data_IF_114521866477
#
_entry.id   IF_114521866477
#
_cell.length_a   1.000
_cell.length_b   1.000
_cell.length_c   1.000
_cell.angle_alpha   90.00
_cell.angle_beta   90.00
_cell.angle_gamma   90.00
#
_symmetry.space_group_name_H-M   'P 1'
#
loop_
_entity.id
_entity.type
_entity.pdbx_description
1 polymer ?
#
# COMPACT_ATOMS: atom_id res chain seq x y z
N UNK A 1 -16.90 3.29 -5.38
CA UNK A 1 -16.56 2.56 -4.33
C UNK A 1 -16.83 1.09 -4.47
N UNK A 2 -18.28 0.77 -4.37
CA UNK A 2 -18.70 -1.00 -4.45
C UNK A 2 -17.54 -1.33 -5.83
N UNK A 3 -17.91 -1.03 -7.13
CA UNK A 3 -17.50 -1.48 -8.59
C UNK A 3 -16.01 -1.35 -8.36
N UNK A 4 -15.12 -0.39 -7.64
CA UNK A 4 -13.21 -0.92 -7.28
C UNK A 4 -13.22 -2.33 -6.14
N UNK A 5 -14.07 -2.13 -5.16
CA UNK A 5 -13.76 -3.67 -4.08
C UNK A 5 -14.10 -4.68 -5.00
N UNK A 6 -14.74 -4.79 -5.63
CA UNK A 6 -15.68 -5.97 -6.52
C UNK A 6 -14.43 -6.63 -7.45
N UNK A 7 -13.70 -5.38 -8.60
CA UNK A 7 -12.66 -5.85 -8.86
C UNK A 7 -11.21 -6.22 -8.51
N UNK A 8 -11.15 -5.78 -7.21
CA UNK A 8 -10.28 -6.42 -6.30
C UNK A 8 -10.41 -7.68 -6.35
N UNK A 9 -11.60 -7.87 -5.57
CA UNK A 9 -11.92 -9.33 -5.36
C UNK A 9 -11.89 -10.52 -6.32
N UNK A 10 -12.12 -10.13 -7.94
CA UNK A 10 -11.92 -10.68 -8.82
C UNK A 10 -10.74 -11.26 -9.16
N UNK A 11 -9.91 -10.27 -8.87
CA UNK A 11 -8.37 -10.40 -8.82
C UNK A 11 -7.57 -10.69 -10.22
N UNK A 12 -8.50 -11.04 -11.76
CA UNK A 12 -7.78 -11.27 -12.78
C UNK A 12 -7.07 -10.11 -13.77
N UNK A 13 -6.54 -10.21 -14.37
CA UNK A 13 -6.27 -9.17 -15.22
C UNK A 13 -7.05 -8.27 -16.36
N UNK A 14 -7.81 -8.64 -16.04
CA UNK A 14 -8.93 -7.62 -16.68
C UNK A 14 -9.86 -6.48 -16.22
N UNK A 15 -9.84 -7.66 -14.64
CA UNK A 15 -10.37 -6.84 -13.56
C UNK A 15 -9.48 -5.40 -13.10
N UNK A 16 -8.14 -6.05 -12.95
CA UNK A 16 -7.06 -5.20 -12.51
C UNK A 16 -6.58 -3.99 -13.93
N UNK A 17 -7.30 -4.01 -14.92
CA UNK A 17 -7.24 -3.32 -16.16
C UNK A 17 -7.88 -2.45 -15.74
N UNK A 18 -9.57 -2.99 -15.59
CA UNK A 18 -10.80 -2.11 -15.59
C UNK A 18 -10.15 -0.89 -14.15
N UNK A 19 -9.85 -1.40 -13.00
CA UNK A 19 -9.04 -0.51 -11.98
C UNK A 19 -8.57 0.79 -12.53
N UNK A 20 -7.55 0.37 -13.34
CA UNK A 20 -6.55 1.50 -13.91
C UNK A 20 -7.49 2.50 -14.44
N UNK A 21 -8.17 2.16 -15.15
CA UNK A 21 -9.23 3.04 -16.07
C UNK A 21 -10.47 4.02 -14.99
N UNK A 22 -10.28 3.20 -14.17
CA UNK A 22 -10.97 3.91 -12.97
C UNK A 22 -10.11 4.96 -12.04
N UNK A 23 -9.17 4.67 -11.99
CA UNK A 23 -8.13 5.41 -11.06
C UNK A 23 -7.67 6.52 -12.54
N UNK A 24 -7.52 6.54 -13.67
CA UNK A 24 -7.65 7.30 -14.37
C UNK A 24 -8.43 8.40 -14.80
N UNK A 25 -9.49 7.99 -14.56
CA UNK A 25 -10.89 9.09 -14.57
C UNK A 25 -11.27 9.42 -12.84
N UNK A 26 -10.83 9.02 -12.12
CA UNK A 26 -10.91 9.49 -10.39
C UNK A 26 -9.72 9.49 -9.89
N UNK A 27 -8.57 10.53 -10.27
CA UNK A 27 -7.35 10.41 -9.78
C UNK A 27 -6.78 10.98 -8.52
N UNK A 28 -7.80 11.45 -7.87
CA UNK A 28 -8.12 11.80 -6.26
C UNK A 28 -8.71 11.25 -5.32
N UNK A 29 -8.93 9.60 -5.83
CA UNK A 29 -10.33 8.92 -5.02
C UNK A 29 -8.76 7.95 -4.18
N UNK A 30 -8.80 8.13 -3.13
CA UNK A 30 -7.98 7.47 -2.29
C UNK A 30 -8.20 5.82 -2.24
N UNK A 31 -9.39 5.67 -2.17
CA UNK A 31 -10.21 3.98 -2.31
C UNK A 31 -9.71 3.48 -3.44
N UNK A 32 -10.14 4.30 -4.81
CA UNK A 32 -10.11 3.52 -5.92
C UNK A 32 -8.30 3.39 -6.23
N UNK A 33 -7.58 4.19 -6.24
CA UNK A 33 -6.26 4.11 -5.97
C UNK A 33 -5.63 3.36 -5.16
N UNK A 34 -6.37 3.12 -4.04
CA UNK A 34 -5.79 1.77 -3.06
C UNK A 34 -6.17 0.74 -3.76
N UNK A 35 -7.31 0.53 -3.97
CA UNK A 35 -7.62 -0.66 -4.67
C UNK A 35 -6.62 -1.33 -6.03
N UNK A 36 -6.91 0.08 -7.00
CA UNK A 36 -5.26 -0.29 -7.76
C UNK A 36 -4.56 -0.85 -7.67
N UNK A 37 -3.62 -0.44 -6.56
CA UNK A 37 -2.50 -0.71 -5.93
C UNK A 37 -2.50 -2.45 -5.48
N UNK A 38 -3.49 -2.73 -5.11
CA UNK A 38 -3.62 -3.83 -4.30
C UNK A 38 -3.57 -4.66 -5.33
N UNK A 39 -4.23 -4.60 -6.46
CA UNK A 39 -4.42 -5.27 -7.97
C UNK A 39 -2.96 -5.61 -8.37
N UNK A 40 -2.16 -4.64 -8.45
CA UNK A 40 -1.04 -4.79 -8.82
C UNK A 40 0.46 -5.67 -8.39
N UNK A 41 -0.30 -5.24 -6.71
CA UNK A 41 0.62 -6.16 -6.12
C UNK A 41 0.50 -7.79 -5.40
N UNK A 42 -1.28 -8.04 -5.75
CA UNK A 42 -1.53 -9.58 -5.91
C UNK A 42 -1.06 -9.81 -7.23
N UNK A 43 -0.41 -8.96 -8.02
CA UNK A 43 -0.51 -10.04 -9.37
C UNK A 43 1.25 -10.04 -9.25
N UNK A 44 2.56 -9.49 -8.35
CA UNK A 44 3.56 -9.12 -8.59
C UNK A 44 4.50 -7.75 -9.06
N UNK A 45 3.05 -6.97 -9.24
CA UNK A 45 3.60 -6.03 -10.14
C UNK A 45 4.18 -4.74 -9.23
N UNK A 46 4.76 -4.84 -8.29
CA UNK A 46 4.93 -4.08 -7.22
C UNK A 46 5.72 -2.56 -7.43
N UNK A 47 6.33 -2.85 -8.67
CA UNK A 47 7.08 -1.22 -9.33
C UNK A 47 5.60 -0.46 -9.63
N UNK A 48 4.69 -1.05 -10.39
CA UNK A 48 3.14 -0.36 -10.58
C UNK A 48 2.54 -0.15 -9.68
N UNK A 49 2.47 -0.50 -8.90
CA UNK A 49 1.43 -0.74 -7.26
C UNK A 49 1.87 0.50 -6.29
N UNK A 50 3.48 0.78 -6.23
CA UNK A 50 3.82 1.85 -5.08
C UNK A 50 2.92 3.08 -5.88
N UNK A 51 3.45 3.76 -7.02
CA UNK A 51 2.59 5.22 -7.07
C UNK A 51 1.58 5.10 -6.80
N UNK A 52 0.73 4.25 -6.85
CA UNK A 52 -1.00 4.20 -6.43
C UNK A 52 -1.12 4.17 -4.71
N UNK A 53 -0.22 3.33 -4.18
CA UNK A 53 -0.21 3.55 -2.75
C UNK A 53 0.18 4.66 -2.21
N UNK A 54 0.91 5.54 -3.33
CA UNK A 54 1.57 7.11 -2.86
C UNK A 54 0.52 7.73 -2.78
N UNK A 55 -0.19 7.68 -4.18
CA UNK A 55 -1.73 8.54 -4.50
C UNK A 55 -2.76 8.26 -3.46
N UNK A 56 -2.59 6.87 -2.90
CA UNK A 56 -3.74 6.44 -1.68
C UNK A 56 -3.64 7.56 -0.55
N UNK A 57 -2.09 7.47 -0.41
CA UNK A 57 -1.97 7.75 1.13
C UNK A 57 -1.77 9.82 1.52
N UNK A 58 -1.90 10.55 -0.15
CA UNK A 58 -1.77 11.40 -0.74
C UNK A 58 -3.35 12.21 -0.50
N UNK A 59 -4.33 11.16 -0.59
CA UNK A 59 -5.67 11.88 -0.62
C UNK A 59 -6.24 11.49 0.80
N UNK A 60 -7.51 11.74 0.53
CA UNK A 60 -8.80 11.69 1.69
C UNK A 60 -9.55 11.01 1.14
N UNK A 61 -10.40 10.69 2.06
CA UNK A 61 -11.90 9.49 2.73
C UNK A 61 -11.25 8.19 2.84
N UNK A 62 -10.18 7.78 3.20
CA UNK A 62 -10.29 6.44 3.40
C UNK A 62 -10.32 6.20 4.57
N UNK A 63 -11.15 4.66 4.87
CA UNK A 63 -11.36 4.70 6.27
C UNK A 63 -9.91 4.28 7.09
N UNK A 64 -10.05 4.53 8.41
CA UNK A 64 -8.73 4.26 9.26
C UNK A 64 -7.94 2.86 8.77
N UNK A 65 -9.28 1.35 8.18
CA UNK A 65 -8.77 0.30 7.84
C UNK A 65 -7.73 0.01 7.04
N UNK A 66 -8.35 0.33 5.69
CA UNK A 66 -7.92 0.68 4.40
C UNK A 66 -6.80 1.74 4.93
N UNK A 67 -6.35 2.75 5.12
CA UNK A 67 -4.99 3.30 5.81
C UNK A 67 -4.26 2.74 5.84
N UNK A 68 -4.51 2.30 7.31
CA UNK A 68 -3.67 1.27 8.03
C UNK A 68 -3.03 0.09 6.37
N UNK A 69 -3.79 -0.24 6.03
CA UNK A 69 -3.49 -1.56 4.75
C UNK A 69 -2.77 -0.99 3.80
N UNK A 70 -3.20 0.34 3.41
CA UNK A 70 -2.13 0.81 2.44
C UNK A 70 -0.44 1.34 2.93
N UNK A 71 -0.48 1.60 3.91
CA UNK A 71 0.94 1.87 4.88
C UNK A 71 1.36 0.71 5.02
N UNK A 72 1.04 -0.61 5.13
CA UNK A 72 1.72 -1.96 5.04
C UNK A 72 1.58 -2.34 4.02
N UNK A 73 0.89 -2.08 3.01
CA UNK A 73 1.11 -2.66 1.50
C UNK A 73 1.97 -2.07 0.76
N UNK A 74 2.19 -0.41 0.85
CA UNK A 74 3.32 0.32 0.47
C UNK A 74 4.48 0.28 1.21
N UNK A 75 4.69 -0.23 2.22
CA UNK A 75 5.74 -0.75 3.15
C UNK A 75 6.59 -1.87 2.79
N UNK A 76 5.38 -3.17 2.37
CA UNK A 76 5.86 -4.37 1.79
C UNK A 76 6.22 -4.34 0.11
N UNK A 77 5.79 -3.52 -0.62
CA UNK A 77 5.89 -3.05 -1.85
C UNK A 77 7.22 -2.92 -2.13
N UNK A 78 7.61 -1.67 -1.71
CA UNK A 78 9.02 -0.77 -1.23
C UNK A 78 10.08 -2.26 -0.68
N UNK A 79 9.93 -3.17 -0.13
CA UNK A 79 11.20 -4.06 0.15
C UNK A 79 11.17 -4.77 -0.60
N UNK A 80 10.04 -4.97 -1.59
CA UNK A 80 10.52 -6.29 -2.69
C UNK A 80 11.10 -5.77 -3.85
N UNK A 81 10.96 -4.33 -3.92
CA UNK A 81 11.64 -3.95 -4.82
C UNK A 81 13.05 -3.41 -4.19
N UNK A 82 13.64 -3.46 -3.02
CA UNK A 82 14.78 -2.98 -2.38
C UNK A 82 15.12 -2.13 -2.23
N UNK A 83 13.89 -0.80 -1.95
CA UNK A 83 13.82 0.08 -1.40
C UNK A 83 13.32 0.22 0.21
N UNK A 84 14.45 -0.39 0.88
CA UNK A 84 14.35 -0.70 2.33
C UNK A 84 14.07 0.76 2.84
N UNK A 85 14.88 1.69 2.86
CA UNK A 85 14.87 3.12 3.45
C UNK A 85 13.40 3.67 3.29
N UNK A 86 12.42 3.17 2.13
CA UNK A 86 11.26 3.84 2.26
C UNK A 86 10.41 2.93 3.01
N UNK A 87 10.71 1.59 2.23
CA UNK A 87 9.87 0.70 3.22
C UNK A 87 9.62 0.86 5.14
N UNK A 88 10.98 1.12 5.29
CA UNK A 88 10.65 2.25 6.76
C UNK A 88 10.49 3.39 7.18
N UNK A 89 10.73 4.08 6.16
CA UNK A 89 9.56 5.67 6.43
C UNK A 89 8.73 5.53 6.63
N UNK A 90 7.97 4.61 5.29
CA UNK A 90 6.61 4.61 4.83
C UNK A 90 5.95 4.14 6.42
N UNK A 91 6.45 2.55 7.12
CA UNK A 91 5.70 1.87 8.14
C UNK A 91 6.32 2.50 9.34
N UNK A 92 7.27 3.50 9.82
CA UNK A 92 7.38 4.39 10.91
C UNK A 92 6.32 5.95 10.47
N UNK A 93 6.15 6.15 9.65
CA UNK A 93 4.88 7.53 9.30
C UNK A 93 3.28 6.53 9.46
N UNK A 94 2.98 5.09 8.79
CA UNK A 94 1.78 4.22 10.12
C UNK A 94 1.67 4.22 11.37
N UNK A 95 2.93 3.91 11.75
CA UNK A 95 3.12 3.89 13.67
C UNK A 95 2.78 5.00 14.02
N UNK A 96 3.52 6.19 13.70
CA UNK A 96 3.19 7.20 14.01
C UNK A 96 1.38 8.01 13.97
N UNK A 97 0.91 7.84 12.86
CA UNK A 97 -0.50 7.92 12.57
C UNK A 97 -1.13 6.95 13.05
N UNK A 98 -0.89 5.84 13.81
CA UNK A 98 -1.80 4.72 14.33
C UNK A 98 -1.37 3.98 15.79
N UNK A 99 -0.92 4.58 17.08
CA UNK A 99 -0.25 4.70 17.36
C UNK A 99 -0.60 3.66 18.44
N UNK A 100 -2.34 3.48 18.45
CA UNK A 100 -2.99 2.35 19.42
C UNK A 100 -3.24 0.75 18.59
N UNK A 101 -3.31 1.03 17.48
CA UNK A 101 -3.65 0.02 16.45
C UNK A 101 -2.80 -0.86 15.93
N UNK A 102 -1.42 0.39 15.19
CA UNK A 102 -0.69 0.14 14.27
C UNK A 102 0.37 -0.80 14.90
N UNK A 103 1.12 -0.71 16.68
CA UNK A 103 1.79 -1.25 16.94
C UNK A 103 1.50 -2.64 17.11
N UNK A 104 0.84 -3.59 16.55
CA UNK A 104 0.29 -5.01 16.91
C UNK A 104 1.09 -5.62 15.79
N UNK A 105 0.91 -4.52 14.18
CA UNK A 105 0.81 -4.98 13.08
C UNK A 105 2.21 -4.87 12.28
N UNK A 106 3.09 -3.38 12.93
CA UNK A 106 4.15 -2.93 12.68
C UNK A 106 5.20 -3.10 12.97
N UNK A 107 5.34 -3.65 14.76
CA UNK A 107 5.92 -3.70 15.40
C UNK A 107 7.40 -4.75 15.06
N UNK A 108 6.43 -6.08 14.35
CA UNK A 108 8.04 -7.01 14.04
C UNK A 108 7.87 -7.36 13.07
N UNK A 109 7.94 -6.30 11.75
CA UNK A 109 7.99 -5.48 10.23
C UNK A 109 9.30 -4.76 10.86
N UNK A 110 9.09 -3.52 11.66
CA UNK A 110 9.66 -2.87 11.80
C UNK A 110 10.83 -3.01 12.77
N UNK A 111 10.55 -3.68 13.93
CA UNK A 111 12.08 -4.36 14.62
C UNK A 111 12.62 -5.62 14.01
N UNK A 112 12.67 -6.08 12.80
CA UNK A 112 13.05 -6.64 11.95
C UNK A 112 13.97 -6.22 11.35
N UNK A 113 13.57 -5.22 10.30
CA UNK A 113 14.01 -3.94 9.45
C UNK A 113 15.39 -3.18 10.22
N UNK A 114 14.73 -3.15 11.39
CA UNK A 114 15.38 -2.28 12.61
C UNK A 114 16.89 -2.68 12.65
N UNK A 115 16.79 -3.92 12.98
CA UNK A 115 17.86 -5.17 13.90
C UNK A 115 18.53 -5.76 12.33
N UNK A 116 18.27 -5.61 11.03
CA UNK A 116 19.09 -6.13 10.00
C UNK A 116 19.62 -4.84 9.24
N UNK A 117 19.04 -3.00 9.41
CA UNK A 117 19.95 -2.36 9.06
C UNK A 117 21.49 -2.26 8.73
N UNK A 118 22.16 -3.05 9.71
CA UNK A 118 23.46 -3.03 10.16
C UNK A 118 24.08 -3.85 8.84
N UNK A 119 23.21 -5.17 8.16
CA UNK A 119 23.84 -6.09 7.61
C UNK A 119 24.03 -6.07 6.21
N UNK A 120 23.52 -4.84 5.86
CA UNK A 120 23.24 -4.34 4.55
C UNK A 120 24.53 -3.05 4.17
N UNK A 121 25.43 -3.90 4.15
CA UNK A 121 26.76 -3.18 3.45
C UNK A 121 27.19 -4.08 2.87
#
# INVERSE_FOLDING_TARGET
MNEAIRLREEGTDEARLRLIELAEKNPRDAVIAYQTAWAHDSAGLEAEAAPFYEQALAGEGLSTEDRHGVFVGLGSTYRVLGRYDESLATLRRGLGEFPDDGVRRYRRAVEYYADHLDDVE
#
